data_IF_831934924553
#
_entry.id   IF_831934924553
#
_cell.length_a   1.000
_cell.length_b   1.000
_cell.length_c   1.000
_cell.angle_alpha   90.00
_cell.angle_beta   90.00
_cell.angle_gamma   90.00
#
_symmetry.space_group_name_H-M   'P 1'
#
loop_
_entity.id
_entity.type
_entity.pdbx_description
1 polymer ?
#
# COMPACT_ATOMS: atom_id res chain seq x y z
N UNK A 1 15.98 4.34 0.25
CA UNK A 1 15.30 4.53 -0.80
C UNK A 1 13.66 4.30 -1.20
N UNK A 2 13.00 4.91 -2.16
CA UNK A 2 11.02 4.26 -2.16
C UNK A 2 10.95 4.46 -3.53
N UNK A 3 9.64 4.00 -3.99
CA UNK A 3 9.61 4.48 -5.52
C UNK A 3 9.37 5.86 -5.78
N UNK A 4 9.10 6.38 -7.12
CA UNK A 4 9.36 7.59 -7.37
C UNK A 4 7.38 7.52 -8.24
N UNK A 5 6.97 7.82 -6.89
CA UNK A 5 5.21 8.26 -7.19
C UNK A 5 4.52 9.27 -6.72
N UNK A 6 3.82 9.88 -7.90
CA UNK A 6 3.38 10.92 -7.30
C UNK A 6 1.95 10.99 -6.15
N UNK A 7 1.92 12.46 -5.27
CA UNK A 7 0.84 11.99 -3.95
C UNK A 7 -0.62 12.88 -4.93
N UNK A 8 -1.55 12.39 -3.91
CA UNK A 8 -2.83 13.41 -4.09
C UNK A 8 -3.33 13.82 -2.89
N UNK A 9 -2.98 15.35 -2.59
CA UNK A 9 -3.84 15.70 -1.31
C UNK A 9 -5.18 15.86 -1.07
N UNK A 10 -5.95 15.60 -0.06
CA UNK A 10 -7.75 16.18 -0.15
C UNK A 10 -7.31 17.11 0.78
N UNK A 11 -7.98 18.37 0.40
CA UNK A 11 -8.38 19.59 0.62
C UNK A 11 -9.95 19.73 1.80
N UNK A 12 -9.31 20.10 2.87
CA UNK A 12 -10.28 19.93 4.26
C UNK A 12 -11.39 21.11 4.03
N UNK A 13 -11.38 22.20 3.20
CA UNK A 13 -12.22 22.73 2.62
C UNK A 13 -13.01 22.85 1.60
N UNK A 14 -12.95 22.02 0.69
CA UNK A 14 -13.30 21.64 -0.56
C UNK A 14 -12.84 20.43 -1.09
N UNK A 15 -13.91 19.54 -1.74
CA UNK A 15 -13.58 18.35 -2.31
C UNK A 15 -12.39 17.94 -3.31
N UNK A 16 -11.72 19.11 -3.50
CA UNK A 16 -10.72 18.85 -4.78
C UNK A 16 -9.22 18.48 -3.96
N UNK A 17 -8.99 17.38 -5.25
CA UNK A 17 -7.87 16.67 -4.89
C UNK A 17 -6.69 17.31 -5.71
N UNK A 18 -5.50 17.75 -4.92
CA UNK A 18 -4.82 18.76 -5.56
C UNK A 18 -3.27 17.80 -5.47
N UNK A 19 -2.60 17.56 -6.83
CA UNK A 19 -1.55 16.58 -6.96
C UNK A 19 -0.78 17.42 -6.61
N UNK A 20 0.66 16.25 -6.04
CA UNK A 20 1.86 16.97 -5.53
C UNK A 20 2.91 16.11 -6.30
N UNK A 21 3.71 16.14 -6.86
CA UNK A 21 5.00 15.21 -7.27
C UNK A 21 5.63 14.76 -6.27
N UNK A 22 6.21 13.67 -6.67
CA UNK A 22 7.49 13.29 -5.42
C UNK A 22 8.49 13.56 -5.02
N UNK A 23 9.23 14.92 -6.20
CA UNK A 23 10.07 15.46 -5.79
C UNK A 23 9.81 16.62 -4.72
N UNK A 24 8.62 17.22 -5.10
CA UNK A 24 8.04 18.23 -4.00
C UNK A 24 8.09 17.85 -2.83
N UNK A 25 7.03 16.83 -2.55
CA UNK A 25 6.86 16.16 -1.31
C UNK A 25 7.84 16.10 -0.77
N UNK A 26 9.54 15.58 -0.91
CA UNK A 26 10.59 15.13 -0.90
C UNK A 26 11.42 16.25 -0.19
N UNK A 27 11.12 17.57 -1.02
CA UNK A 27 11.99 18.93 -0.76
C UNK A 27 11.76 19.69 0.17
N UNK A 28 10.10 19.64 0.59
CA UNK A 28 9.75 20.30 1.10
C UNK A 28 9.32 20.19 3.14
N UNK A 29 10.30 18.94 3.37
CA UNK A 29 10.01 18.44 4.84
C UNK A 29 9.28 19.38 5.32
N UNK A 30 10.15 20.51 5.79
CA UNK A 30 9.78 21.41 6.70
C UNK A 30 9.01 22.60 6.22
N UNK A 31 8.32 22.88 5.08
CA UNK A 31 8.27 23.61 4.94
C UNK A 31 6.14 23.34 4.04
N UNK A 32 5.66 22.16 4.36
CA UNK A 32 4.76 21.40 3.80
C UNK A 32 3.95 21.90 3.17
N UNK A 33 3.20 23.04 2.47
CA UNK A 33 2.20 23.84 1.57
C UNK A 33 2.11 23.89 0.63
N UNK A 34 0.65 23.20 0.39
CA UNK A 34 0.48 23.61 -1.40
C UNK A 34 -0.85 24.40 -1.38
N UNK A 35 -0.97 25.33 -2.19
CA UNK A 35 -2.18 25.46 -1.82
C UNK A 35 -3.05 24.71 -3.04
N UNK A 36 -4.14 24.16 -2.09
CA UNK A 36 -5.69 23.81 -3.02
C UNK A 36 -5.96 23.67 -4.32
N UNK A 37 -5.95 23.20 -5.61
CA UNK A 37 -6.37 23.45 -6.41
C UNK A 37 -7.57 24.52 -7.40
N UNK A 38 -8.41 23.89 -6.06
CA UNK A 38 -9.91 24.31 -6.44
C UNK A 38 -10.05 25.42 -5.39
N UNK A 39 -10.00 26.05 -3.88
CA UNK A 39 -10.48 26.68 -3.68
C UNK A 39 -9.29 27.81 -2.81
N UNK A 40 -7.84 27.47 -3.49
CA UNK A 40 -7.15 28.03 -2.86
C UNK A 40 -6.38 28.50 -1.71
N UNK A 41 -7.24 27.74 -0.67
CA UNK A 41 -6.88 27.32 0.44
C UNK A 41 -5.32 26.56 0.95
N UNK A 42 -4.62 27.39 1.56
CA UNK A 42 -3.36 26.45 2.02
C UNK A 42 -3.77 24.87 2.47
N UNK A 43 -3.20 23.90 2.04
CA UNK A 43 -3.05 22.39 2.75
C UNK A 43 -1.82 21.96 3.47
N UNK A 44 -1.72 22.14 4.45
CA UNK A 44 -0.45 21.76 5.04
C UNK A 44 -0.43 19.98 4.50
N UNK A 45 0.36 19.66 3.68
CA UNK A 45 0.60 18.41 3.14
C UNK A 45 1.81 17.26 4.01
N UNK A 46 1.03 15.97 3.69
CA UNK A 46 1.99 14.82 4.61
C UNK A 46 0.57 13.84 4.71
N UNK A 47 1.41 12.78 5.53
CA UNK A 47 0.28 11.84 5.33
C UNK A 47 -1.37 12.15 5.59
N UNK A 48 -1.54 12.91 6.81
CA UNK A 48 -2.68 12.95 7.37
C UNK A 48 -3.97 13.75 6.24
N UNK A 49 -3.51 14.18 4.92
CA UNK A 49 -4.06 14.68 4.20
C UNK A 49 -4.09 14.12 2.86
N UNK A 50 -3.08 12.93 2.84
CA UNK A 50 -2.92 11.96 1.41
C UNK A 50 -4.18 11.35 1.21
N UNK A 51 -4.52 11.57 0.04
CA UNK A 51 -6.06 10.57 -0.75
C UNK A 51 -5.25 9.39 -1.87
N UNK A 52 -5.83 8.34 -2.48
CA UNK A 52 -5.70 7.44 -3.51
C UNK A 52 -5.35 8.32 -4.35
N UNK A 53 -3.86 7.69 -4.69
CA UNK A 53 -3.30 8.18 -6.18
C UNK A 53 -4.08 7.94 -7.17
N UNK A 54 -4.66 6.94 -7.50
CA UNK A 54 -5.69 6.63 -8.39
C UNK A 54 -6.90 6.43 -7.65
N UNK A 55 -7.60 7.76 -8.59
CA UNK A 55 -9.28 7.47 -7.97
C UNK A 55 -9.94 5.99 -8.69
N UNK A 56 -9.40 5.70 -9.79
CA UNK A 56 -9.76 4.78 -10.50
C UNK A 56 -9.42 3.58 -10.58
N UNK A 57 -8.72 2.96 -9.14
CA UNK A 57 -8.07 2.03 -8.79
C UNK A 57 -8.63 0.67 -9.16
N UNK A 58 -8.38 -0.45 -10.06
CA UNK A 58 -9.15 -1.55 -10.35
C UNK A 58 -9.58 -1.97 -9.36
N UNK A 59 -8.72 -2.49 -7.70
CA UNK A 59 -8.49 -2.76 -6.93
C UNK A 59 -9.81 -2.22 -6.04
N UNK A 60 -10.30 -1.24 -6.63
CA UNK A 60 -11.71 -0.89 -5.82
C UNK A 60 -13.02 -1.73 -6.29
N UNK A 61 -13.21 -2.28 -7.63
CA UNK A 61 -13.68 -3.43 -7.73
C UNK A 61 -13.48 -4.56 -7.26
N UNK A 62 -14.80 -5.58 -6.88
CA UNK A 62 -14.63 -6.39 -5.70
C UNK A 62 -13.96 -7.92 -6.86
N UNK A 63 -14.27 -7.65 -8.22
CA UNK A 63 -14.21 -8.99 -9.04
C UNK A 63 -12.61 -8.64 -9.33
N UNK A 64 -11.99 -7.07 -9.37
CA UNK A 64 -10.35 -6.91 -10.25
C UNK A 64 -9.76 -7.43 -8.88
N UNK A 65 -10.08 -7.39 -7.38
CA UNK A 65 -9.15 -7.60 -6.37
C UNK A 65 -9.33 -8.80 -5.88
N UNK A 66 -9.60 -9.82 -6.21
CA UNK A 66 -8.89 -11.13 -6.36
C UNK A 66 -8.52 -11.85 -7.70
N UNK A 67 -8.42 -10.79 -8.75
CA UNK A 67 -7.65 -11.34 -10.05
C UNK A 67 -6.43 -10.85 -9.96
N UNK A 68 -5.71 -9.68 -9.15
CA UNK A 68 -4.43 -9.48 -9.02
C UNK A 68 -3.76 -9.98 -8.43
N UNK A 69 -2.64 -10.21 -8.11
CA UNK A 69 -1.26 -10.31 -6.95
C UNK A 69 -1.34 -9.49 -6.01
N UNK A 70 -1.30 -10.03 -4.85
CA UNK A 70 -0.98 -9.49 -3.27
C UNK A 70 0.41 -9.47 -2.90
N UNK A 71 1.10 -8.97 -2.22
CA UNK A 71 2.53 -9.02 -2.04
C UNK A 71 2.64 -8.71 -0.29
N UNK A 72 3.60 -9.67 0.50
CA UNK A 72 3.65 -9.05 1.90
C UNK A 72 5.81 -9.69 1.88
N UNK A 73 5.99 -8.65 2.53
CA UNK A 73 7.80 -9.01 2.66
C UNK A 73 7.56 -9.42 4.44
N UNK A 74 8.23 -10.91 4.68
CA UNK A 74 8.19 -11.11 5.77
C UNK A 74 9.86 -11.68 6.41
N UNK A 75 10.65 -11.63 7.57
CA UNK A 75 11.33 -12.56 8.19
C UNK A 75 11.09 -13.80 8.51
N UNK A 76 9.92 -14.16 8.29
CA UNK A 76 9.40 -16.13 8.42
C UNK A 76 9.66 -16.46 6.75
N UNK A 77 10.13 -17.60 6.79
CA UNK A 77 10.28 -18.37 6.22
C UNK A 77 8.98 -19.09 5.48
N UNK A 78 8.15 -19.33 6.20
CA UNK A 78 6.67 -20.14 6.66
C UNK A 78 5.98 -19.27 6.71
N UNK A 79 5.53 -17.93 6.46
CA UNK A 79 4.63 -16.73 6.57
C UNK A 79 3.32 -17.67 5.47
N UNK A 80 2.13 -17.53 5.85
CA UNK A 80 1.39 -16.65 7.26
C UNK A 80 1.50 -17.71 8.20
N UNK A 81 1.81 -18.78 8.47
CA UNK A 81 1.79 -19.46 9.60
C UNK A 81 2.93 -19.06 11.00
N UNK A 82 3.86 -19.04 10.50
CA UNK A 82 5.04 -18.50 11.59
C UNK A 82 5.07 -17.60 12.13
N UNK A 83 4.55 -16.39 11.69
CA UNK A 83 4.17 -14.92 11.95
C UNK A 83 3.02 -15.09 12.90
N UNK A 84 2.68 -15.86 13.07
CA UNK A 84 1.08 -15.86 14.20
C UNK A 84 1.36 -15.91 15.78
N UNK A 85 2.55 -16.51 15.77
CA UNK A 85 2.81 -16.59 17.78
C UNK A 85 3.86 -15.99 17.55
N UNK A 86 3.50 -14.79 18.70
CA UNK A 86 4.59 -13.74 19.04
C UNK A 86 5.96 -14.75 19.96
N UNK A 87 7.12 -14.41 19.23
CA UNK A 87 8.60 -14.73 19.94
C UNK A 87 8.63 -14.80 21.00
N UNK A 88 8.80 -16.08 21.46
CA UNK A 88 9.36 -16.21 22.85
C UNK A 88 10.31 -15.78 23.49
N UNK A 89 11.37 -15.00 22.89
CA UNK A 89 12.40 -13.65 23.39
C UNK A 89 11.42 -12.66 23.08
N UNK A 90 11.02 -12.14 22.28
CA UNK A 90 10.08 -11.21 22.70
C UNK A 90 9.08 -10.67 23.81
N UNK A 91 8.20 -11.76 24.11
CA UNK A 91 7.80 -12.06 25.32
C UNK A 91 8.37 -11.78 26.20
N UNK A 92 9.47 -12.71 26.87
CA UNK A 92 10.00 -12.45 28.22
C UNK A 92 11.24 -10.77 28.18
N UNK A 93 11.80 -10.34 26.67
CA UNK A 93 12.20 -8.67 26.76
C UNK A 93 10.92 -7.87 27.20
N UNK A 94 9.69 -8.52 26.85
CA UNK A 94 8.26 -7.24 27.82
C UNK A 94 8.05 -7.70 28.98
N UNK A 95 8.50 -8.75 29.50
CA UNK A 95 8.24 -9.23 30.93
C UNK A 95 9.22 -8.20 31.79
N UNK A 96 10.75 -8.02 30.79
CA UNK A 96 11.36 -7.50 31.76
C UNK A 96 11.15 -5.99 31.72
N UNK A 97 10.86 -5.51 30.67
CA UNK A 97 11.03 -3.99 30.30
C UNK A 97 9.42 -3.35 30.77
N UNK A 98 8.57 -4.27 30.77
CA UNK A 98 7.19 -3.25 30.64
C UNK A 98 6.49 -4.32 32.04
N UNK A 99 5.12 -3.40 32.34
CA UNK A 99 4.50 -3.21 33.39
C UNK A 99 3.87 -4.72 33.29
N UNK A 100 3.54 -5.34 34.54
CA UNK A 100 2.56 -6.50 34.92
C UNK A 100 1.70 -6.81 34.39
N UNK A 101 1.57 -8.05 33.11
CA UNK A 101 0.27 -8.40 32.43
C UNK A 101 0.62 -7.52 30.89
N UNK A 102 1.53 -6.70 30.51
CA UNK A 102 1.67 -5.71 29.43
C UNK A 102 2.24 -6.97 28.14
N UNK A 103 2.89 -7.84 29.21
CA UNK A 103 3.37 -9.15 28.25
C UNK A 103 2.41 -9.61 27.22
N UNK A 104 1.03 -10.41 27.93
CA UNK A 104 0.32 -11.05 27.81
C UNK A 104 -0.91 -10.49 26.87
N UNK A 105 -0.81 -9.25 26.99
CA UNK A 105 -1.74 -8.05 26.31
C UNK A 105 -1.24 -7.81 25.00
N UNK A 106 -0.12 -7.64 24.37
CA UNK A 106 0.80 -7.19 23.30
C UNK A 106 0.82 -8.88 22.70
N UNK A 107 1.11 -9.91 23.85
CA UNK A 107 1.16 -11.22 23.00
C UNK A 107 -0.51 -11.18 21.76
N UNK A 108 -1.15 -11.69 23.21
CA UNK A 108 -3.19 -11.41 22.89
C UNK A 108 -3.23 -10.49 21.28
N UNK A 109 -2.91 -9.20 21.51
CA UNK A 109 -2.40 -8.47 19.91
C UNK A 109 -1.93 -8.90 18.90
N UNK A 110 -1.04 -9.35 19.25
CA UNK A 110 0.15 -9.62 17.87
C UNK A 110 -0.62 -11.39 17.18
N UNK A 111 -0.95 -12.37 18.20
CA UNK A 111 -1.91 -13.33 17.31
C UNK A 111 -2.94 -13.17 16.97
N UNK A 112 -3.52 -11.78 17.14
CA UNK A 112 -5.27 -11.71 16.69
C UNK A 112 -5.05 -10.90 15.27
N UNK A 113 -3.69 -10.03 15.10
CA UNK A 113 -3.35 -9.53 13.64
C UNK A 113 -3.99 -9.91 13.03
N UNK A 114 -5.14 -9.20 11.71
CA UNK A 114 -5.47 -9.81 10.73
C UNK A 114 -3.75 -9.60 9.63
N UNK A 115 -3.95 -10.61 8.72
CA UNK A 115 -3.02 -10.59 7.81
C UNK A 115 -3.25 -9.39 6.83
N UNK A 116 -1.65 -8.69 6.38
CA UNK A 116 -1.47 -7.48 5.81
C UNK A 116 -1.09 -8.05 5.00
N UNK A 117 -1.79 -7.42 3.69
CA UNK A 117 -1.31 -7.30 2.12
C UNK A 117 -0.75 -6.63 1.80
N UNK A 118 -0.28 -5.91 0.39
CA UNK A 118 -0.19 -4.57 -0.18
C UNK A 118 -0.17 -4.32 -1.63
N UNK A 119 0.24 -4.06 -2.19
CA UNK A 119 0.78 -4.08 -3.33
C UNK A 119 2.21 -4.37 -3.49
N UNK A 120 3.25 -4.72 -4.28
CA UNK A 120 4.76 -4.78 -4.51
C UNK A 120 5.46 -3.78 -3.91
N UNK A 121 5.03 -2.62 -4.24
CA UNK A 121 5.69 -1.64 -3.70
C UNK A 121 5.70 -1.43 -2.36
N UNK A 122 4.53 -1.33 -1.70
CA UNK A 122 4.29 -1.31 -0.30
C UNK A 122 4.72 -2.60 0.69
N UNK A 123 4.77 -3.59 0.17
CA UNK A 123 5.42 -4.95 0.41
C UNK A 123 7.35 -4.58 0.80
N UNK A 124 8.00 -3.80 -0.52
CA UNK A 124 9.12 -3.26 -0.68
C UNK A 124 9.70 -2.39 0.44
N UNK A 125 8.83 -1.27 0.06
CA UNK A 125 8.60 -0.42 1.23
C UNK A 125 8.84 -0.84 2.53
N UNK A 126 7.62 -1.62 3.03
CA UNK A 126 7.60 -2.45 4.59
C UNK A 126 8.96 -2.99 4.69
N UNK A 127 9.61 -3.50 4.11
CA UNK A 127 11.01 -4.33 4.08
C UNK A 127 11.73 -3.05 4.85
N UNK A 128 11.97 -2.15 3.50
CA UNK A 128 13.26 -1.51 3.54
C UNK A 128 12.95 -0.31 4.64
N UNK A 129 11.64 0.11 5.19
CA UNK A 129 11.79 0.46 6.48
C UNK A 129 11.86 -0.20 7.71
N UNK A 130 11.55 -1.44 7.89
CA UNK A 130 12.17 -2.25 8.83
C UNK A 130 13.53 -2.58 9.29
N UNK A 131 14.17 -2.66 8.10
CA UNK A 131 15.87 -2.93 7.72
C UNK A 131 16.47 -1.90 8.34
N UNK A 132 15.59 -0.51 8.24
CA UNK A 132 16.18 0.82 8.17
C UNK A 132 15.81 1.21 10.02
N UNK A 133 14.56 0.96 10.35
CA UNK A 133 13.97 1.72 11.17
C UNK A 133 13.90 0.67 12.35
N UNK A 134 14.00 -0.95 12.07
CA UNK A 134 13.37 -1.80 13.20
C UNK A 134 14.61 -3.24 13.42
N UNK A 135 15.82 -2.60 13.49
CA UNK A 135 16.84 -3.69 13.44
C UNK A 135 17.03 -4.74 12.58
N UNK A 136 16.07 -5.13 11.53
CA UNK A 136 15.73 -5.87 11.26
C UNK A 136 17.28 -5.95 9.68
N UNK A 137 18.15 -4.92 9.81
CA UNK A 137 19.08 -4.96 8.74
C UNK A 137 19.77 -5.65 8.16
N UNK A 138 20.00 -6.91 9.09
CA UNK A 138 20.93 -8.51 9.13
C UNK A 138 19.98 -9.56 8.52
N UNK A 139 18.57 -9.56 9.05
CA UNK A 139 17.48 -10.55 8.72
C UNK A 139 17.36 -10.91 7.25
N UNK A 140 17.00 -12.07 6.79
CA UNK A 140 17.17 -12.71 5.79
C UNK A 140 15.32 -12.45 5.34
N UNK A 141 15.08 -11.92 4.28
CA UNK A 141 13.31 -11.13 3.88
C UNK A 141 12.92 -12.26 3.27
N UNK A 142 11.83 -12.58 2.82
CA UNK A 142 10.88 -13.06 2.02
C UNK A 142 10.03 -12.37 1.33
N UNK A 143 9.33 -12.12 0.12
CA UNK A 143 8.73 -11.74 -0.76
C UNK A 143 7.55 -13.34 -0.62
N UNK A 144 6.42 -12.52 -0.15
CA UNK A 144 5.22 -13.76 -0.87
C UNK A 144 4.34 -12.96 -1.73
N UNK A 145 4.10 -13.74 -2.67
CA UNK A 145 3.15 -13.16 -3.66
C UNK A 145 1.80 -13.99 -3.09
N UNK A 146 0.77 -13.34 -2.82
CA UNK A 146 -0.20 -13.89 -2.52
C UNK A 146 -1.50 -13.94 -3.72
N UNK A 147 -2.22 -14.80 -3.41
CA UNK A 147 -3.39 -14.89 -4.49
C UNK A 147 -4.75 -15.29 -3.44
N UNK A 148 -6.21 -14.35 -3.69
CA UNK A 148 -6.91 -14.55 -3.29
C UNK A 148 -7.74 -15.63 -3.65
N UNK A 149 -8.71 -16.13 -2.50
CA UNK A 149 -9.72 -16.68 -3.54
C UNK A 149 -10.65 -16.43 -4.28
N UNK A 150 -10.62 -16.88 -5.46
CA UNK A 150 -11.48 -16.08 -6.43
C UNK A 150 -13.23 -16.13 -6.29
N UNK A 151 -13.67 -16.84 -5.12
CA UNK A 151 -14.89 -16.83 -4.75
C UNK A 151 -15.49 -17.01 -3.18
N UNK A 152 -16.47 -16.88 -2.77
CA UNK A 152 -16.76 -16.97 -1.27
C UNK A 152 -16.04 -16.10 -0.28
N UNK A 153 -15.58 -14.94 -0.87
CA UNK A 153 -15.00 -13.68 -0.31
C UNK A 153 -15.90 -12.89 0.17
N UNK A 154 -16.49 -12.72 1.67
CA UNK A 154 -17.21 -11.13 1.87
C UNK A 154 -15.80 -10.07 1.85
N UNK A 155 -16.18 -8.82 1.04
CA UNK A 155 -15.33 -7.67 1.04
C UNK A 155 -15.79 -6.70 1.57
N UNK A 156 -15.67 -6.22 2.57
CA UNK A 156 -16.12 -4.98 2.76
C UNK A 156 -16.56 -3.71 1.83
N UNK A 157 -17.27 -3.08 1.84
CA UNK A 157 -17.71 -1.93 1.03
C UNK A 157 -16.72 -0.90 1.16
N UNK A 158 -16.09 -0.55 0.05
CA UNK A 158 -15.65 0.67 -0.47
C UNK A 158 -13.72 0.38 0.44
N UNK A 159 -13.44 1.26 1.22
CA UNK A 159 -12.34 1.28 1.76
C UNK A 159 -11.77 2.27 3.29
N UNK A 160 -11.50 1.67 3.93
CA UNK A 160 -10.77 2.71 5.47
C UNK A 160 -10.32 3.61 5.07
N UNK A 161 -10.39 4.55 5.96
CA UNK A 161 -9.13 5.87 5.40
C UNK A 161 -8.12 5.70 6.62
N UNK A 162 -6.70 5.06 6.92
CA UNK A 162 -5.58 5.15 7.36
C UNK A 162 -4.99 6.48 8.05
N UNK A 163 -5.81 7.65 7.53
CA UNK A 163 -5.67 9.17 8.13
C UNK A 163 -6.28 9.04 9.14
N UNK A 164 -7.55 8.61 9.56
CA UNK A 164 -8.58 8.60 10.56
C UNK A 164 -8.86 6.98 11.20
N UNK A 165 -8.24 6.11 10.82
CA UNK A 165 -8.44 4.58 11.47
C UNK A 165 -7.04 4.16 11.16
N UNK A 166 -6.79 3.30 12.30
CA UNK A 166 -5.45 2.48 12.46
C UNK A 166 -5.73 1.37 11.30
N UNK A 167 -5.94 1.35 10.51
CA UNK A 167 -6.31 0.26 9.84
C UNK A 167 -5.28 -0.92 8.89
N UNK A 168 -4.02 -0.68 8.95
CA UNK A 168 -2.66 -1.21 9.24
C UNK A 168 -2.61 -1.93 10.67
N UNK A 169 -3.56 -2.22 11.28
CA UNK A 169 -3.47 -2.71 12.68
C UNK A 169 -5.00 -3.01 12.77
N UNK A 170 -5.31 -3.39 12.10
CA UNK A 170 -6.82 -4.31 12.60
C UNK A 170 -6.48 -5.92 12.71
N UNK A 171 -7.50 -6.37 13.70
CA UNK A 171 -7.33 -7.57 14.44
C UNK A 171 -8.36 -8.65 13.66
N UNK A 172 -8.27 -9.86 13.43
CA UNK A 172 -9.46 -10.64 13.09
C UNK A 172 -10.64 -10.66 13.83
N UNK A 173 -10.95 -9.37 14.75
CA UNK A 173 -12.04 -9.42 15.62
C UNK A 173 -12.47 -7.87 14.75
N UNK A 174 -11.61 -6.77 14.17
CA UNK A 174 -12.33 -6.03 13.57
C UNK A 174 -12.69 -5.95 12.09
N UNK A 175 -12.08 -6.89 11.86
CA UNK A 175 -12.99 -7.70 10.47
C UNK A 175 -14.29 -8.31 10.41
N UNK A 176 -14.48 -8.33 11.73
CA UNK A 176 -16.36 -8.54 11.93
C UNK A 176 -16.81 -9.66 10.63
N UNK A 177 -17.88 -9.59 9.74
CA UNK A 177 -18.37 -10.80 9.08
C UNK A 177 -17.15 -10.87 7.55
N UNK A 178 -16.34 -9.54 7.47
CA UNK A 178 -15.48 -9.65 6.51
C UNK A 178 -14.22 -10.64 6.39
N UNK A 179 -14.10 -11.27 5.24
CA UNK A 179 -12.99 -11.94 4.82
C UNK A 179 -11.55 -10.68 4.71
N UNK A 180 -12.04 -9.41 3.79
CA UNK A 180 -11.22 -8.61 3.20
C UNK A 180 -11.59 -7.10 3.67
N UNK A 181 -11.19 -6.55 4.12
CA UNK A 181 -10.78 -5.05 4.17
C UNK A 181 -9.91 -4.14 3.22
N UNK A 182 -10.41 -3.01 2.77
CA UNK A 182 -9.33 -2.24 1.65
C UNK A 182 -8.71 -1.10 2.51
N UNK A 183 -7.67 -1.05 2.38
CA UNK A 183 -7.86 0.70 3.56
C UNK A 183 -6.50 1.27 2.77
N UNK A 184 -6.54 2.91 2.39
CA UNK A 184 -5.79 3.52 1.96
C UNK A 184 -3.77 3.34 3.05
N UNK A 185 -3.58 2.89 2.83
CA UNK A 185 -2.39 2.80 2.91
C UNK A 185 -1.03 4.40 2.71
N UNK A 186 -0.98 4.78 3.71
CA UNK A 186 -0.33 6.07 3.72
C UNK A 186 1.28 5.94 4.92
N UNK A 187 1.27 4.88 4.93
CA UNK A 187 3.23 4.46 5.35
C UNK A 187 3.75 3.86 4.70
N UNK A 188 3.43 2.91 3.98
CA UNK A 188 4.39 2.23 3.53
C UNK A 188 4.80 2.87 2.24
N UNK A 189 3.54 2.10 1.28
CA UNK A 189 3.31 3.16 -0.14
C UNK A 189 2.04 4.16 0.22
N UNK A 190 1.88 5.20 0.38
CA UNK A 190 1.57 6.57 0.37
C UNK A 190 -0.16 6.40 -0.85
N UNK A 191 -1.31 6.57 -0.69
CA UNK A 191 -1.67 6.62 -1.48
C UNK A 191 -2.34 5.46 -2.73
N UNK A 192 -1.87 4.31 -1.86
CA UNK A 192 -1.78 2.86 -2.59
C UNK A 192 -3.20 2.55 -1.54
N UNK A 193 -3.72 1.13 -2.31
CA UNK A 193 -4.56 0.50 -1.43
C UNK A 193 -3.76 -0.89 -1.07
N UNK A 194 -3.85 -0.70 0.22
CA UNK A 194 -3.61 -2.30 0.63
C UNK A 194 -4.95 -2.90 1.56
N UNK A 195 -4.65 -4.44 1.93
CA UNK A 195 -5.60 -5.09 2.33
C UNK A 195 -5.16 -5.98 3.98
N UNK A 196 -6.58 -5.72 4.72
CA UNK A 196 -6.27 -6.58 5.71
C UNK A 196 -7.03 -7.59 5.55
N UNK A 197 -6.76 -9.00 5.71
CA UNK A 197 -7.23 -10.30 5.39
C UNK A 197 -7.23 -11.77 6.09
N UNK A 198 -8.35 -11.77 6.90
CA UNK A 198 -8.43 -13.23 7.54
C UNK A 198 -7.80 -14.58 6.81
N UNK A 199 -7.18 -15.15 7.02
CA UNK A 199 -6.01 -15.98 7.13
C UNK A 199 -6.99 -17.98 6.11
N UNK A 200 -7.99 -17.58 6.50
CA UNK A 200 -8.75 -18.37 4.82
C UNK A 200 -8.94 -17.54 3.61
N UNK A 201 -8.94 -16.28 3.58
CA UNK A 201 -9.01 -15.97 2.43
C UNK A 201 -7.91 -15.88 1.32
N UNK A 202 -6.91 -16.59 1.61
CA UNK A 202 -5.51 -16.76 0.85
C UNK A 202 -6.02 -18.52 0.23
N UNK A 203 -5.92 -18.51 -1.07
CA UNK A 203 -5.69 -19.31 -2.01
C UNK A 203 -4.72 -19.72 -1.83
N UNK A 204 -3.58 -19.28 -2.43
CA UNK A 204 -1.85 -19.84 -2.82
C UNK A 204 -1.17 -18.60 -2.21
N UNK A 205 0.05 -18.92 -1.63
CA UNK A 205 0.70 -18.08 -1.46
C UNK A 205 2.46 -18.95 -2.23
N UNK A 206 2.74 -17.50 -2.94
CA UNK A 206 4.42 -18.16 -3.50
C UNK A 206 5.18 -17.53 -3.03
N UNK A 207 6.54 -18.14 -2.46
CA UNK A 207 7.82 -17.42 -1.52
C UNK A 207 8.97 -17.28 -2.56
N UNK A 208 9.42 -16.35 -2.16
CA UNK A 208 10.89 -15.85 -3.37
C UNK A 208 11.52 -15.24 -1.85
N UNK A 209 12.91 -15.61 -1.98
CA UNK A 209 13.95 -15.35 -0.75
C UNK A 209 14.53 -14.02 -1.89
N UNK A 210 14.49 -13.04 -0.70
CA UNK A 210 15.27 -11.82 -1.65
C UNK A 210 16.92 -11.70 -1.13
N UNK A 211 17.79 -11.37 -1.63
CA UNK A 211 19.48 -11.47 -1.49
C UNK A 211 19.64 -9.63 -0.60
N UNK A 212 19.12 -10.10 0.50
CA UNK A 212 19.30 -9.19 1.39
C UNK A 212 21.22 -8.76 1.38
N UNK A 213 21.67 -9.52 1.96
CA UNK A 213 23.44 -9.18 1.90
C UNK A 213 23.89 -8.58 0.70
N UNK A 214 22.97 -8.50 -0.70
CA UNK A 214 23.71 -7.96 -1.89
C UNK A 214 22.68 -5.97 -1.72
N UNK A 215 22.31 -5.99 -0.76
CA UNK A 215 21.44 -4.51 -0.91
C UNK A 215 22.57 -4.13 0.48
N UNK A 216 23.44 -4.54 1.37
CA UNK A 216 24.18 -3.81 2.57
C UNK A 216 25.34 -3.19 1.67
N UNK A 217 25.84 -4.60 0.55
CA UNK A 217 27.49 -4.12 0.53
C UNK A 217 27.72 -3.19 -0.47
N UNK A 218 26.73 -2.34 -1.07
CA UNK A 218 26.94 -1.03 -1.71
C UNK A 218 25.92 -0.94 -3.14
N UNK A 219 25.18 -0.01 -2.91
CA UNK A 219 24.97 1.15 -3.71
C UNK A 219 26.15 1.80 -4.70
N UNK A 220 27.26 0.93 -5.29
CA UNK A 220 27.77 1.37 -5.85
C UNK A 220 26.68 2.34 -6.87
N UNK A 221 27.58 3.37 -7.47
CA UNK A 221 26.39 4.02 -8.40
C UNK A 221 26.47 3.65 -9.81
N UNK A 222 25.86 2.79 -9.88
CA UNK A 222 25.07 1.72 -11.11
C UNK A 222 24.57 3.06 -11.88
N UNK A 223 24.62 4.49 -11.61
CA UNK A 223 23.95 5.85 -12.68
C UNK A 223 25.35 6.27 -13.43
N UNK A 224 26.16 5.18 -13.96
CA UNK A 224 27.32 5.81 -15.10
C UNK A 224 27.52 4.52 -16.09
N UNK A 225 26.62 4.06 -16.75
CA UNK A 225 27.09 3.63 -17.90
C UNK A 225 26.59 3.89 -19.04
N UNK A 226 27.29 5.11 -19.54
CA UNK A 226 27.43 5.02 -20.97
C UNK A 226 26.59 5.49 -21.69
N UNK A 227 25.55 6.57 -21.95
CA UNK A 227 25.59 6.86 -23.38
C UNK A 227 26.88 7.30 -24.00
N UNK A 228 27.43 6.24 -24.86
CA UNK A 228 28.15 6.49 -25.68
C UNK A 228 28.57 5.05 -27.05
N UNK A 229 28.10 5.99 -28.24
CA UNK A 229 28.23 4.98 -29.49
C UNK A 229 27.69 4.17 -29.87
N UNK A 230 26.30 4.44 -30.90
CA UNK A 230 25.84 3.65 -31.52
C UNK A 230 26.47 4.54 -33.07
N UNK A 231 27.09 4.70 -33.71
CA UNK A 231 28.15 5.02 -35.10
C UNK A 231 26.59 5.50 -35.93
N UNK A 232 27.12 6.75 -36.33
CA UNK A 232 26.94 7.23 -37.32
C UNK A 232 26.37 6.79 -38.69
N UNK A 233 25.41 6.85 -38.72
CA UNK A 233 25.09 7.02 -40.16
C UNK A 233 23.50 7.73 -40.60
N UNK A 234 24.18 8.92 -41.16
CA UNK A 234 22.94 9.71 -41.96
C UNK A 234 21.37 9.50 -42.71
N UNK A 235 20.29 9.83 -42.61
CA UNK A 235 19.87 10.89 -43.57
C UNK A 235 18.33 11.16 -43.38
N UNK A 236 18.10 12.52 -42.86
CA UNK A 236 17.30 12.89 -43.73
C UNK A 236 15.42 12.91 -43.22
N UNK A 237 14.48 13.50 -42.02
CA UNK A 237 13.78 14.40 -42.54
C UNK A 237 12.86 15.11 -41.50
N UNK A 238 12.87 16.43 -41.32
CA UNK A 238 11.79 16.30 -40.14
C UNK A 238 10.47 16.34 -41.04
N UNK A 239 9.20 16.27 -40.51
CA UNK A 239 8.30 17.68 -39.53
C UNK A 239 7.51 17.52 -38.29
N UNK A 240 8.06 18.25 -37.90
CA UNK A 240 6.83 19.21 -36.75
C UNK A 240 5.22 18.65 -36.77
N UNK A 241 4.88 18.24 -35.46
CA UNK A 241 3.59 18.38 -35.11
C UNK A 241 3.96 18.21 -33.21
N UNK A 242 2.78 19.31 -32.70
CA UNK A 242 2.37 19.77 -31.32
C UNK A 242 2.11 18.62 -30.50
N UNK A 243 1.99 18.42 -29.04
CA UNK A 243 1.58 18.52 -28.33
C UNK A 243 1.27 16.60 -27.59
N UNK A 244 0.81 17.05 -26.49
CA UNK A 244 0.45 16.20 -25.56
C UNK A 244 1.33 15.08 -25.10
N UNK A 245 1.59 15.34 -23.11
CA UNK A 245 2.15 14.51 -22.35
C UNK A 245 1.42 12.97 -22.05
N UNK A 246 1.61 11.97 -22.18
CA UNK A 246 1.06 10.59 -21.48
C UNK A 246 2.12 9.86 -20.63
N UNK A 247 1.88 10.23 -19.21
CA UNK A 247 2.51 9.32 -18.18
C UNK A 247 1.79 7.96 -18.36
N UNK A 248 3.35 7.15 -19.01
CA UNK A 248 2.97 5.41 -19.31
C UNK A 248 2.72 4.97 -17.78
N UNK A 249 1.46 4.54 -17.37
CA UNK A 249 1.44 3.66 -16.32
C UNK A 249 2.21 2.17 -16.59
N UNK A 250 2.86 2.03 -16.68
CA UNK A 250 3.52 0.33 -17.22
C UNK A 250 2.57 -0.56 -15.93
N UNK A 251 1.49 -1.24 -16.49
CA UNK A 251 0.99 -2.44 -15.83
C UNK A 251 2.05 -3.67 -16.11
N UNK A 252 2.49 -4.08 -15.54
CA UNK A 252 3.14 -5.64 -15.10
C UNK A 252 1.78 -6.45 -15.46
N UNK A 253 0.96 -6.61 -16.53
CA UNK A 253 0.40 -8.03 -16.72
C UNK A 253 1.36 -9.06 -17.25
N UNK A 254 1.91 -9.62 -16.32
CA UNK A 254 2.55 -11.11 -15.94
C UNK A 254 1.32 -11.99 -16.55
N UNK A 255 0.74 -12.54 -17.37
CA UNK A 255 -0.34 -13.27 -17.63
C UNK A 255 0.47 -14.83 -17.23
N UNK A 256 -0.23 -15.23 -16.05
CA UNK A 256 -0.43 -16.97 -15.70
C UNK A 256 -1.44 -17.86 -16.33
N UNK A 257 -0.68 -18.87 -17.54
CA UNK A 257 -1.19 -19.71 -17.52
C UNK A 257 -1.84 -21.20 -16.49
N UNK A 258 -2.73 -21.91 -16.13
CA UNK A 258 -2.35 -22.69 -15.05
C UNK A 258 -1.99 -24.28 -16.21
N UNK A 259 -1.23 -24.85 -14.90
CA UNK A 259 -0.56 -26.55 -15.99
C UNK A 259 -1.47 -27.39 -16.17
N UNK A 260 -3.38 -27.24 -16.36
CA UNK A 260 -4.14 -27.80 -16.33
C UNK A 260 -5.28 -27.47 -17.58
N UNK A 261 -4.82 -27.15 -18.69
CA UNK A 261 -5.91 -26.50 -19.78
C UNK A 261 -4.97 -27.40 -21.09
N UNK A 262 -5.65 -28.36 -21.30
CA UNK A 262 -4.99 -28.77 -23.19
C UNK A 262 -6.63 -28.50 -24.15
N UNK A 263 -5.95 -27.80 -25.13
CA UNK A 263 -6.50 -27.82 -26.03
C UNK A 263 -7.59 -26.43 -26.50
N UNK A 264 -7.69 -26.16 -27.65
CA UNK A 264 -8.00 -24.33 -28.31
C UNK A 264 -9.10 -24.29 -28.76
N UNK A 265 -9.52 -22.74 -28.51
CA UNK A 265 -9.84 -22.07 -29.85
C UNK A 265 -9.84 -20.79 -29.48
N UNK A 266 -9.82 -19.45 -29.80
CA UNK A 266 -9.64 -18.43 -29.86
C UNK A 266 -10.62 -17.79 -30.30
N UNK A 267 -11.79 -17.24 -29.55
CA UNK A 267 -12.72 -16.09 -29.35
C UNK A 267 -12.30 -14.69 -29.29
N UNK A 268 -11.96 -14.14 -29.85
CA UNK A 268 -11.27 -12.67 -29.73
C UNK A 268 -13.18 -11.88 -29.26
N UNK A 269 -13.26 -11.10 -27.97
CA UNK A 269 -14.17 -10.52 -27.29
C UNK A 269 -13.86 -9.31 -27.34
N UNK A 270 -14.44 -8.44 -29.28
CA UNK A 270 -14.14 -6.90 -28.41
C UNK A 270 -15.02 -6.13 -27.86
N UNK A 271 -15.10 -4.88 -27.27
CA UNK A 271 -16.51 -4.65 -26.19
C UNK A 271 -17.06 -4.01 -27.15
N UNK A 272 -18.36 -4.29 -27.36
CA UNK A 272 -19.32 -3.75 -27.77
C UNK A 272 -19.59 -2.43 -26.76
N UNK A 273 -19.83 -1.46 -26.92
CA UNK A 273 -20.62 -0.44 -26.25
C UNK A 273 -21.95 -0.79 -25.91
N UNK A 274 -22.62 -0.17 -24.34
CA UNK A 274 -23.61 0.36 -24.41
C UNK A 274 -23.31 1.59 -23.33
N UNK A 275 -24.60 2.88 -24.18
CA UNK A 275 -25.13 3.75 -23.78
C UNK A 275 -24.59 4.23 -21.83
N UNK A 276 -24.23 5.86 -22.02
CA UNK A 276 -23.85 6.55 -21.12
C UNK A 276 -25.60 6.52 -20.39
N UNK A 277 -25.57 6.18 -19.15
CA UNK A 277 -26.91 6.21 -17.74
C UNK A 277 -26.03 6.82 -16.59
N UNK A 278 -25.96 8.03 -16.70
CA UNK A 278 -25.87 9.11 -15.39
C UNK A 278 -26.52 8.73 -14.15
N UNK A 279 -25.63 7.76 -12.81
CA UNK A 279 -26.26 7.82 -12.15
C UNK A 279 -25.02 8.40 -10.98
N UNK A 280 -25.78 9.49 -10.54
CA UNK A 280 -24.77 9.81 -9.37
C UNK A 280 -24.91 9.58 -8.21
N UNK A 281 -23.81 8.74 -7.86
CA UNK A 281 -23.97 8.09 -5.99
C UNK A 281 -22.90 9.63 -5.46
N UNK A 282 -24.45 10.23 -4.69
CA UNK A 282 -23.85 10.86 -2.94
C UNK A 282 -23.28 10.38 -2.31
N UNK A 283 -21.72 10.95 -1.97
CA UNK A 283 -21.05 10.62 -1.04
C UNK A 283 -21.40 11.25 0.28
N UNK A 284 -21.82 10.87 1.46
CA UNK A 284 -22.42 11.03 2.44
C UNK A 284 -21.25 10.77 3.20
N UNK A 285 -20.46 12.42 3.34
CA UNK A 285 -19.79 12.49 4.65
C UNK A 285 -20.58 12.68 5.66
N UNK A 286 -20.08 12.18 6.62
CA UNK A 286 -20.18 11.87 8.05
C UNK A 286 -19.53 13.39 8.90
N UNK A 287 -19.89 13.95 9.63
CA UNK A 287 -19.65 15.86 9.76
C UNK A 287 -18.56 14.82 10.84
N UNK A 288 -17.52 16.01 11.02
CA UNK A 288 -16.30 15.97 11.41
C UNK A 288 -16.83 15.84 13.25
N UNK A 289 -16.73 15.27 14.18
CA UNK A 289 -17.43 15.11 15.92
C UNK A 289 -15.67 15.70 16.44
N UNK A 290 -16.41 17.07 16.93
CA UNK A 290 -15.85 17.45 17.92
C UNK A 290 -14.79 17.29 18.92
N UNK A 291 -13.20 16.91 18.85
CA UNK A 291 -11.87 16.74 19.76
C UNK A 291 -12.48 17.26 20.83
N UNK A 292 -12.37 16.41 22.08
CA UNK A 292 -12.56 17.02 23.41
C UNK A 292 -11.08 16.18 24.20
N UNK A 293 -9.87 17.00 24.74
CA UNK A 293 -9.37 16.43 25.23
C UNK A 293 -9.64 16.21 26.52
N UNK A 294 -8.83 14.78 26.97
CA UNK A 294 -8.96 14.50 28.37
C UNK A 294 -7.41 14.20 28.82
N UNK A 295 -6.90 15.76 29.41
CA UNK A 295 -5.80 15.71 29.88
C UNK A 295 -6.85 16.36 31.50
N UNK A 296 -7.00 15.47 32.06
CA UNK A 296 -7.54 15.86 33.81
C UNK A 296 -6.25 15.23 34.92
N UNK A 297 -6.17 16.97 35.41
CA UNK A 297 -5.47 17.04 36.31
C UNK A 297 -5.74 16.59 37.48
N UNK A 298 -5.19 15.63 38.07
CA UNK A 298 -5.37 14.59 39.72
C UNK A 298 -4.58 16.02 40.34
N UNK A 299 -4.76 16.68 40.82
CA UNK A 299 -3.96 17.42 42.42
C UNK A 299 -5.07 17.14 43.52
N UNK A 300 -4.37 16.46 44.53
CA UNK A 300 -4.43 16.64 46.13
C UNK A 300 -3.52 16.34 46.73
N UNK A 301 -3.29 17.47 47.42
CA UNK A 301 -2.50 17.11 48.89
C UNK A 301 -2.75 16.36 50.20
N UNK A 302 -1.76 16.49 50.96
CA UNK A 302 -1.46 15.83 52.19
C UNK A 302 -0.09 16.02 52.12
#
# INVERSE_FOLDING_TARGET
>A
MTFSYDFNMACSACPAITPLTSTDYHQEVNEAHIACRGCGAVIHFGRAVMTLRNADDPVLDDGCLTAVAWYHTSTYSDWPVGSRTMPAATIEAYREHMPAGAAEGARARHENLALHVGTYEAAIESMLRRMGDQDDGGAQFFLYRVALRARDLTVERGWRDENTENAARLSQDDLGDADVVRYLNVFESPGSISLAIRPSAIAATQRIELPVETLCDGVERACSLRSARCGSSTNAAEPSVRGLGQARSICYAAKWRPPWCHSRTYATCAPEKPAAAATSVAYRQVPAGVYRSQFGNGSRAR
#
